data_IF_576123728527
#
_entry.id   IF_576123728527
#
_cell.length_a   1.000
_cell.length_b   1.000
_cell.length_c   1.000
_cell.angle_alpha   90.00
_cell.angle_beta   90.00
_cell.angle_gamma   90.00
#
_symmetry.space_group_name_H-M   'P 1'
#
loop_
_entity.id
_entity.type
_entity.pdbx_description
1 polymer ?
#
# COMPACT_ATOMS: atom_id res chain seq x y z
N UNK A 1 -16.62 -13.43 25.02
CA UNK A 1 -17.71 -12.52 24.33
C UNK A 1 -17.76 -12.15 22.81
N UNK A 2 -17.96 -13.01 21.55
CA UNK A 2 -17.85 -13.37 20.27
C UNK A 2 -18.70 -11.60 19.62
N UNK A 3 -17.90 -10.30 19.32
CA UNK A 3 -18.42 -9.29 18.57
C UNK A 3 -18.44 -10.03 17.34
N UNK A 4 -19.80 -9.87 16.87
CA UNK A 4 -19.81 -10.49 15.74
C UNK A 4 -20.38 -8.89 14.89
N UNK A 5 -19.29 -8.59 13.69
CA UNK A 5 -19.41 -7.53 12.72
C UNK A 5 -20.74 -7.90 12.07
N UNK A 6 -21.69 -6.73 11.55
CA UNK A 6 -22.71 -6.67 10.67
C UNK A 6 -22.67 -5.43 10.06
N UNK A 7 -21.77 -6.33 8.74
CA UNK A 7 -22.01 -5.66 7.58
C UNK A 7 -23.06 -5.59 7.19
N UNK A 8 -23.92 -4.39 6.22
CA UNK A 8 -25.17 -4.39 5.45
C UNK A 8 -25.72 -5.95 4.99
N UNK A 9 -26.13 -6.31 5.16
CA UNK A 9 -26.18 -8.13 4.74
C UNK A 9 -26.22 -7.96 2.77
N UNK A 10 -25.85 -9.10 2.09
CA UNK A 10 -25.99 -9.39 0.62
C UNK A 10 -27.08 -8.99 -0.18
N UNK A 11 -28.11 -9.16 0.47
CA UNK A 11 -29.62 -8.68 0.25
C UNK A 11 -29.65 -7.68 -0.30
N UNK A 12 -28.89 -6.39 -0.18
CA UNK A 12 -28.97 -5.12 -0.81
C UNK A 12 -28.58 -4.56 -2.07
N UNK A 13 -27.88 -6.10 -2.83
CA UNK A 13 -27.27 -5.40 -4.42
C UNK A 13 -28.31 -6.57 -5.53
N UNK A 14 -28.88 -7.43 -4.91
CA UNK A 14 -29.67 -8.34 -5.43
C UNK A 14 -30.86 -7.69 -6.17
N UNK A 15 -30.71 -5.87 -5.95
CA UNK A 15 -32.63 -5.76 -6.65
C UNK A 15 -32.31 -4.68 -7.59
N UNK A 16 -30.72 -3.92 -7.73
CA UNK A 16 -30.33 -3.22 -8.86
C UNK A 16 -29.84 -3.60 -10.02
N UNK A 17 -29.66 -4.46 -10.32
CA UNK A 17 -28.89 -4.97 -11.69
C UNK A 17 -29.92 -6.36 -12.09
N UNK A 18 -31.01 -5.98 -13.40
CA UNK A 18 -31.58 -6.70 -13.69
C UNK A 18 -30.81 -8.06 -14.35
N UNK A 19 -31.51 -8.85 -13.72
CA UNK A 19 -31.19 -10.71 -14.82
C UNK A 19 -29.79 -10.54 -15.23
N UNK A 20 -28.91 -10.99 -14.64
CA UNK A 20 -27.77 -11.95 -15.10
C UNK A 20 -27.31 -12.81 -14.17
N UNK A 21 -28.10 -14.63 -14.11
CA UNK A 21 -27.23 -15.35 -13.14
C UNK A 21 -26.28 -15.83 -14.02
N UNK A 22 -24.83 -15.86 -12.87
CA UNK A 22 -23.49 -16.22 -13.28
C UNK A 22 -23.97 -17.68 -12.58
N UNK A 23 -23.49 -19.17 -13.23
CA UNK A 23 -23.68 -20.62 -12.80
C UNK A 23 -22.82 -20.54 -11.81
N UNK A 24 -22.89 -20.79 -10.30
CA UNK A 24 -21.88 -20.74 -9.32
C UNK A 24 -22.83 -22.30 -9.15
N UNK A 25 -22.71 -23.59 -8.76
CA UNK A 25 -22.75 -24.54 -8.00
C UNK A 25 -22.34 -24.22 -6.62
N UNK A 26 -22.47 -24.74 -5.44
CA UNK A 26 -22.72 -25.04 -4.12
C UNK A 26 -21.73 -26.26 -4.15
N UNK A 27 -20.48 -25.69 -3.65
CA UNK A 27 -19.68 -26.86 -2.82
C UNK A 27 -20.38 -27.09 -1.39
N UNK A 28 -19.59 -28.56 -1.20
CA UNK A 28 -20.83 -28.65 0.20
C UNK A 28 -19.54 -28.60 1.17
N UNK A 29 -20.08 -28.27 2.47
CA UNK A 29 -19.17 -28.82 3.73
C UNK A 29 -18.50 -29.96 4.16
N UNK A 30 -18.04 -29.96 4.36
CA UNK A 30 -17.06 -31.09 4.82
C UNK A 30 -16.43 -31.15 5.86
N UNK A 31 -16.28 -32.17 7.04
CA UNK A 31 -16.27 -31.90 8.47
C UNK A 31 -14.50 -31.92 8.87
N UNK A 32 -14.75 -31.44 10.42
CA UNK A 32 -13.00 -31.05 10.41
C UNK A 32 -12.44 -32.36 10.90
N UNK A 33 -11.07 -32.69 9.91
CA UNK A 33 -10.33 -33.14 10.47
C UNK A 33 -9.06 -32.91 11.18
N UNK A 34 -8.86 -33.34 12.46
CA UNK A 34 -7.52 -32.69 13.31
C UNK A 34 -6.45 -33.21 12.98
N UNK A 35 -5.52 -32.25 12.62
CA UNK A 35 -4.05 -32.64 12.49
C UNK A 35 -2.79 -32.19 13.03
N UNK A 36 -1.97 -33.24 13.81
CA UNK A 36 -1.27 -32.90 14.89
C UNK A 36 -0.03 -31.81 15.54
N UNK A 37 -0.53 -31.02 16.11
CA UNK A 37 0.62 -29.78 16.52
C UNK A 37 1.98 -30.67 16.66
N UNK A 38 2.72 -29.75 16.16
CA UNK A 38 4.05 -30.12 16.73
C UNK A 38 4.98 -29.01 15.81
N UNK A 39 5.30 -27.63 15.58
CA UNK A 39 6.44 -27.37 17.20
C UNK A 39 7.33 -26.86 16.62
N UNK A 40 7.57 -25.80 15.99
CA UNK A 40 8.02 -24.31 16.24
C UNK A 40 7.76 -23.21 15.96
N UNK A 41 7.64 -22.01 16.69
CA UNK A 41 6.90 -21.02 16.32
C UNK A 41 6.72 -19.67 15.32
N UNK A 42 6.45 -19.71 14.63
CA UNK A 42 6.11 -18.99 13.30
C UNK A 42 5.61 -18.05 13.76
N UNK A 43 6.70 -16.71 14.16
CA UNK A 43 5.67 -15.09 14.17
C UNK A 43 4.95 -14.61 13.16
N UNK A 44 3.83 -14.60 13.69
CA UNK A 44 3.13 -13.58 12.58
C UNK A 44 3.38 -11.93 12.59
N UNK A 45 4.67 -12.33 11.82
CA UNK A 45 4.83 -10.58 11.00
C UNK A 45 4.31 -9.67 10.92
N UNK A 46 2.76 -10.00 10.03
CA UNK A 46 2.27 -9.25 9.86
C UNK A 46 1.02 -8.70 10.62
N UNK A 47 0.72 -9.66 11.88
CA UNK A 47 0.05 -8.80 12.76
C UNK A 47 0.57 -7.73 13.52
N UNK A 48 2.22 -7.68 13.88
CA UNK A 48 2.92 -7.00 14.47
C UNK A 48 2.79 -5.66 14.09
N UNK A 49 3.04 -5.36 12.90
CA UNK A 49 2.93 -4.34 12.15
C UNK A 49 1.47 -3.75 12.46
N UNK A 50 0.47 -4.05 12.34
CA UNK A 50 -0.70 -3.75 12.87
C UNK A 50 -1.17 -3.37 14.57
N UNK A 51 -0.39 -4.27 15.00
CA UNK A 51 -1.05 -4.44 17.05
C UNK A 51 0.30 -3.45 17.45
N UNK A 52 1.32 -3.31 17.07
CA UNK A 52 2.53 -1.89 17.73
C UNK A 52 3.69 -3.13 17.86
N UNK A 53 3.67 -3.97 17.45
CA UNK A 53 4.99 -4.91 17.18
C UNK A 53 6.20 -3.88 16.29
N UNK A 54 7.38 -4.77 16.92
CA UNK A 54 8.20 -3.91 16.11
C UNK A 54 8.72 -4.22 15.08
N UNK A 55 9.22 -2.27 14.12
CA UNK A 55 9.64 -2.49 12.90
C UNK A 55 11.05 -3.30 12.60
N UNK A 56 10.78 -4.22 12.13
CA UNK A 56 11.88 -5.16 11.89
C UNK A 56 12.43 -5.49 10.41
N UNK A 57 13.53 -5.51 10.50
CA UNK A 57 13.99 -5.71 9.00
C UNK A 57 13.80 -7.01 8.33
N UNK A 58 13.06 -7.97 9.34
CA UNK A 58 12.57 -9.31 9.03
C UNK A 58 11.22 -9.06 8.40
N UNK A 59 10.61 -8.39 8.72
CA UNK A 59 9.68 -7.73 8.37
C UNK A 59 9.01 -7.35 6.63
N UNK A 60 10.18 -7.28 6.05
CA UNK A 60 10.04 -6.90 4.71
C UNK A 60 10.48 -8.22 3.93
N UNK A 61 9.21 -8.57 3.22
CA UNK A 61 9.49 -9.32 2.27
C UNK A 61 9.38 -9.11 0.61
N UNK A 62 10.22 -9.87 -0.01
CA UNK A 62 10.57 -9.94 -1.29
C UNK A 62 11.12 -8.43 -1.70
N UNK A 63 12.49 -7.90 -0.77
CA UNK A 63 12.49 -6.87 -1.18
C UNK A 63 14.41 -6.63 -0.73
N UNK A 64 15.13 -8.16 -0.92
CA UNK A 64 16.26 -8.58 -0.41
C UNK A 64 17.48 -7.47 -0.80
N UNK A 65 16.98 -7.76 -1.56
CA UNK A 65 18.33 -6.53 -2.57
C UNK A 65 18.54 -5.01 -1.76
N UNK A 66 17.09 -4.15 -1.67
CA UNK A 66 16.84 -2.77 -1.32
C UNK A 66 17.36 -3.58 0.44
N UNK A 67 16.86 -4.26 1.20
CA UNK A 67 17.28 -4.00 2.59
C UNK A 67 18.55 -4.30 2.48
N UNK A 68 18.70 -5.44 1.69
CA UNK A 68 20.86 -5.75 2.24
C UNK A 68 21.30 -4.04 2.09
N UNK A 69 21.02 -3.89 0.64
CA UNK A 69 21.81 -2.36 0.27
C UNK A 69 21.12 -1.30 1.86
N UNK A 70 20.24 -0.98 2.14
CA UNK A 70 20.28 -0.12 2.97
C UNK A 70 20.73 -0.45 4.49
N UNK A 71 21.00 -1.81 5.05
CA UNK A 71 21.59 -2.32 5.94
C UNK A 71 22.95 -2.46 5.77
N UNK A 72 23.87 -2.45 4.61
CA UNK A 72 25.10 -2.13 4.35
C UNK A 72 25.32 -0.48 4.38
N UNK A 73 24.73 0.56 3.78
CA UNK A 73 24.57 1.98 4.45
C UNK A 73 24.93 1.99 5.84
N UNK A 74 23.93 1.29 6.56
CA UNK A 74 23.77 1.54 7.88
C UNK A 74 25.00 0.78 8.55
N UNK A 75 25.79 -0.26 7.94
CA UNK A 75 26.71 -0.88 8.58
C UNK A 75 28.05 0.14 8.42
N UNK A 76 28.33 1.10 7.86
CA UNK A 76 29.65 1.54 6.80
C UNK A 76 29.50 3.17 7.93
N UNK A 77 28.32 3.44 8.22
CA UNK A 77 28.00 4.54 8.89
C UNK A 77 27.98 5.56 7.68
N UNK A 78 27.46 5.49 5.99
CA UNK A 78 28.23 5.89 5.57
C UNK A 78 25.68 6.67 4.65
N UNK A 79 25.33 6.46 5.61
CA UNK A 79 23.98 6.51 5.04
C UNK A 79 23.71 8.69 3.98
N UNK A 80 23.48 8.58 3.22
CA UNK A 80 22.90 9.96 3.11
C UNK A 80 22.23 10.33 3.60
N UNK A 81 22.08 12.01 3.75
CA UNK A 81 21.31 12.71 4.33
C UNK A 81 19.61 12.53 3.62
N UNK A 82 20.30 12.18 1.80
CA UNK A 82 18.44 12.12 1.27
C UNK A 82 18.43 11.14 0.87
N UNK A 83 17.39 9.97 1.02
CA UNK A 83 17.46 9.00 0.22
C UNK A 83 15.78 9.05 -0.24
N UNK A 84 15.75 8.24 -1.50
CA UNK A 84 14.63 8.01 -2.84
C UNK A 84 14.21 6.36 -2.98
N UNK A 85 13.39 5.97 -2.37
CA UNK A 85 12.60 5.10 -2.64
C UNK A 85 11.58 5.02 -3.86
N UNK A 86 11.79 4.11 -4.79
CA UNK A 86 11.22 4.12 -5.78
C UNK A 86 10.68 2.37 -6.01
N UNK A 87 9.45 2.37 -6.71
CA UNK A 87 8.69 1.08 -7.19
C UNK A 87 7.48 0.97 -6.72
N UNK A 88 6.78 0.26 -7.79
CA UNK A 88 5.46 -0.02 -7.25
C UNK A 88 4.52 0.25 -6.43
N UNK A 89 3.55 0.76 -6.33
CA UNK A 89 2.42 1.12 -5.05
C UNK A 89 2.17 -0.12 -4.15
N UNK A 90 2.43 0.18 -2.70
CA UNK A 90 2.24 -1.36 -2.18
C UNK A 90 3.50 -2.77 -2.02
N UNK A 91 4.69 -1.95 -2.54
CA UNK A 91 5.34 -2.92 -2.34
C UNK A 91 6.15 -2.96 -1.05
N UNK A 92 5.96 -2.35 -0.45
CA UNK A 92 6.93 -2.41 0.76
C UNK A 92 7.32 -1.32 1.18
N UNK A 93 7.61 -0.60 0.80
CA UNK A 93 8.50 1.14 0.26
C UNK A 93 8.48 1.78 2.13
N UNK A 94 7.06 2.25 1.79
CA UNK A 94 6.77 3.18 3.38
C UNK A 94 6.97 2.45 4.45
N UNK A 95 6.93 0.52 4.44
CA UNK A 95 7.28 0.24 5.94
C UNK A 95 8.78 -0.09 5.49
N UNK A 96 9.53 0.31 4.59
CA UNK A 96 10.91 -0.19 4.77
C UNK A 96 11.36 1.27 5.41
N UNK A 97 11.00 2.56 4.89
CA UNK A 97 11.50 3.49 5.29
C UNK A 97 10.80 4.00 6.54
N UNK A 98 9.98 3.22 7.35
CA UNK A 98 10.09 3.35 9.03
C UNK A 98 10.58 2.33 9.53
N UNK A 99 11.40 1.10 8.95
CA UNK A 99 12.54 -0.04 9.70
C UNK A 99 13.87 1.24 9.88
N UNK A 100 14.09 1.68 8.31
CA UNK A 100 15.16 1.84 7.99
C UNK A 100 15.07 3.81 9.47
N UNK A 101 14.25 4.49 9.49
CA UNK A 101 14.01 5.13 10.04
C UNK A 101 14.25 4.99 12.19
N UNK A 102 13.62 3.77 12.21
CA UNK A 102 13.44 2.64 13.47
C UNK A 102 15.02 2.69 13.90
N UNK A 103 16.17 2.06 12.67
CA UNK A 103 17.51 1.97 12.94
C UNK A 103 18.32 3.15 12.96
N UNK A 104 17.69 4.35 12.34
CA UNK A 104 18.62 5.29 12.77
C UNK A 104 18.47 6.15 13.65
N UNK A 105 17.36 6.02 14.60
CA UNK A 105 17.04 7.00 15.45
C UNK A 105 17.39 5.71 16.88
N UNK A 106 17.50 4.74 16.48
CA UNK A 106 17.99 3.32 17.59
C UNK A 106 19.20 3.40 17.88
N UNK A 107 19.53 3.86 19.18
CA UNK A 107 20.82 3.57 20.06
C UNK A 107 21.38 2.73 19.38
N UNK A 108 21.25 1.51 18.58
CA UNK A 108 22.23 0.02 18.74
C UNK A 108 22.13 0.16 17.19
N UNK A 109 21.56 1.12 16.22
CA UNK A 109 21.82 1.20 14.90
C UNK A 109 20.78 -0.06 14.13
N UNK A 110 20.34 -1.03 14.98
CA UNK A 110 19.70 -1.96 14.11
C UNK A 110 17.97 -2.11 13.86
N UNK A 111 17.45 -1.06 14.79
CA UNK A 111 16.04 -1.76 14.71
C UNK A 111 16.14 -2.65 15.88
N UNK A 112 16.54 -2.88 16.82
CA UNK A 112 16.61 -4.11 17.48
C UNK A 112 14.69 -4.12 18.82
N UNK A 113 14.53 -3.46 18.45
CA UNK A 113 12.98 -3.03 19.00
C UNK A 113 13.14 -2.71 20.14
N UNK A 114 13.86 -1.55 20.52
CA UNK A 114 14.00 -0.95 22.23
C UNK A 114 13.07 0.20 22.23
N UNK A 115 12.82 1.09 23.18
CA UNK A 115 11.83 1.83 23.22
C UNK A 115 11.73 2.73 22.32
N UNK A 116 13.09 3.43 21.92
CA UNK A 116 12.72 4.18 20.61
C UNK A 116 12.13 3.54 18.82
N UNK A 117 12.80 2.19 18.88
CA UNK A 117 12.14 2.04 17.94
C UNK A 117 10.50 0.92 17.62
N UNK A 118 10.19 1.24 19.02
CA UNK A 118 8.64 0.99 19.47
C UNK A 118 8.07 2.40 19.40
N UNK A 119 8.45 3.18 19.37
CA UNK A 119 7.83 4.83 19.25
C UNK A 119 7.61 5.00 17.60
N UNK A 120 8.79 4.56 17.04
CA UNK A 120 8.77 4.43 15.82
C UNK A 120 7.61 3.58 15.09
N UNK A 121 7.61 2.18 15.64
CA UNK A 121 6.52 1.71 15.04
C UNK A 121 5.11 2.18 15.20
N UNK A 122 5.34 2.83 16.73
CA UNK A 122 3.80 3.43 16.91
C UNK A 122 3.71 4.75 16.16
N UNK A 123 4.54 5.14 15.51
CA UNK A 123 4.43 6.53 14.82
C UNK A 123 4.28 7.77 15.58
N UNK A 124 4.51 7.47 17.29
CA UNK A 124 5.02 8.84 17.99
C UNK A 124 6.08 9.35 18.46
N UNK A 125 7.12 8.57 17.74
CA UNK A 125 8.85 9.26 17.99
C UNK A 125 8.65 10.57 17.64
N UNK A 126 9.09 11.49 18.92
CA UNK A 126 9.26 12.68 18.67
C UNK A 126 10.19 13.19 17.47
N UNK A 127 11.08 12.85 17.49
CA UNK A 127 12.16 13.15 16.18
C UNK A 127 12.00 12.10 14.73
N UNK A 128 10.67 11.32 14.61
CA UNK A 128 10.30 10.94 13.52
C UNK A 128 8.66 11.93 13.03
N UNK A 129 9.15 12.03 11.32
CA UNK A 129 8.32 13.47 10.81
C UNK A 129 8.08 12.47 9.84
N UNK A 130 6.37 12.75 9.56
CA UNK A 130 5.63 11.81 8.61
C UNK A 130 4.96 13.02 7.81
N UNK A 131 5.43 12.71 6.61
CA UNK A 131 4.41 14.24 5.63
C UNK A 131 4.10 12.80 4.29
N UNK A 132 2.29 13.25 4.71
CA UNK A 132 2.18 12.85 3.78
C UNK A 132 0.40 13.48 2.89
N UNK A 133 -0.08 12.76 1.76
CA UNK A 133 -0.76 13.84 0.91
C UNK A 133 -2.31 14.19 2.12
N UNK A 134 -2.36 15.53 1.66
CA UNK A 134 -3.75 15.86 2.38
C UNK A 134 -4.69 15.81 1.26
N UNK A 135 -6.00 14.62 0.64
CA UNK A 135 -6.61 14.60 -0.27
C UNK A 135 -5.56 13.76 -1.05
N UNK A 136 -5.70 14.29 -1.87
CA UNK A 136 -4.61 13.91 -3.40
C UNK A 136 -2.97 14.66 -3.32
N UNK A 137 -2.99 15.91 -2.49
CA UNK A 137 -1.94 16.57 -2.52
C UNK A 137 -1.11 17.03 -1.12
N UNK A 138 0.36 17.23 -1.09
CA UNK A 138 1.72 17.43 -0.16
C UNK A 138 1.57 19.35 -0.33
N UNK A 139 0.95 19.74 -0.11
CA UNK A 139 0.61 21.64 -0.23
C UNK A 139 2.19 22.20 0.17
N UNK A 140 2.28 23.22 -0.21
CA UNK A 140 3.41 23.84 0.46
C UNK A 140 3.99 24.08 1.58
N UNK A 141 2.18 24.63 2.63
CA UNK A 141 2.51 24.80 3.68
C UNK A 141 2.71 23.75 4.46
N UNK A 142 2.34 22.56 3.94
CA UNK A 142 2.89 21.16 4.86
C UNK A 142 4.33 21.09 4.96
N UNK A 143 5.29 21.57 3.69
CA UNK A 143 6.53 21.18 4.05
C UNK A 143 7.55 22.12 4.46
N UNK A 144 6.54 23.79 4.53
CA UNK A 144 7.41 24.75 5.50
C UNK A 144 6.90 24.54 7.25
N UNK A 145 6.36 23.66 7.03
CA UNK A 145 5.86 23.23 8.58
C UNK A 145 6.84 22.18 8.97
N UNK A 146 7.29 21.54 8.08
CA UNK A 146 8.04 20.70 8.68
C UNK A 146 9.76 21.29 8.53
N UNK A 147 9.96 22.38 7.61
CA UNK A 147 11.08 23.24 7.59
C UNK A 147 11.43 23.64 9.48
N UNK A 148 10.10 24.28 9.75
CA UNK A 148 10.36 25.21 10.64
C UNK A 148 10.30 23.75 11.97
N UNK A 149 10.15 22.85 12.27
CA UNK A 149 10.30 21.54 13.10
C UNK A 149 11.92 21.35 12.85
N UNK A 150 12.19 21.30 11.59
CA UNK A 150 13.60 20.65 10.89
C UNK A 150 15.01 21.81 11.89
N UNK A 151 14.36 22.80 11.94
CA UNK A 151 15.13 24.00 12.49
C UNK A 151 15.51 24.04 14.12
N UNK A 152 14.70 22.81 14.84
CA UNK A 152 15.46 22.65 16.23
C UNK A 152 16.24 21.81 16.51
N UNK A 153 16.24 21.11 17.79
CA UNK A 153 17.17 20.12 17.84
C UNK A 153 16.83 19.17 17.95
N UNK A 154 17.09 17.99 17.77
CA UNK A 154 16.44 17.12 18.54
C UNK A 154 16.18 16.46 19.68
N UNK A 155 15.12 16.17 19.74
CA UNK A 155 14.73 15.66 21.20
C UNK A 155 14.93 14.65 22.17
N UNK A 156 15.15 13.12 21.47
CA UNK A 156 16.24 12.24 21.85
C UNK A 156 17.71 12.29 21.70
N UNK A 157 18.21 13.06 21.15
CA UNK A 157 19.74 13.32 20.22
C UNK A 157 20.43 12.61 19.54
N UNK A 158 19.47 11.92 18.79
CA UNK A 158 20.41 11.08 17.74
C UNK A 158 20.13 11.61 16.18
N UNK A 159 19.37 12.31 16.35
CA UNK A 159 19.43 13.18 14.74
C UNK A 159 17.66 12.86 14.86
N UNK A 160 17.14 13.30 13.36
CA UNK A 160 15.64 13.46 13.28
C UNK A 160 15.53 12.60 11.97
N UNK A 161 14.13 11.95 11.46
CA UNK A 161 14.21 10.87 10.15
C UNK A 161 12.44 11.98 9.93
N UNK A 162 12.76 12.15 8.38
CA UNK A 162 11.71 12.74 7.67
C UNK A 162 11.67 11.73 6.55
N UNK A 163 9.98 11.01 6.76
CA UNK A 163 9.45 10.42 5.76
C UNK A 163 8.26 11.05 4.86
N UNK A 164 9.04 11.70 3.58
CA UNK A 164 7.72 11.86 2.59
C UNK A 164 7.08 10.60 1.78
N UNK A 165 6.01 10.15 2.56
CA UNK A 165 4.72 9.25 1.87
C UNK A 165 4.80 9.90 0.36
N UNK A 166 4.44 9.33 -0.73
CA UNK A 166 4.18 9.54 -2.20
C UNK A 166 4.61 10.86 -2.38
N UNK A 167 6.13 11.54 -2.37
CA UNK A 167 6.89 12.55 -2.69
C UNK A 167 6.13 13.05 -3.74
N UNK A 168 5.87 12.45 -5.45
CA UNK A 168 5.18 13.04 -6.12
C UNK A 168 3.88 14.12 -6.09
N UNK A 169 3.55 13.20 -5.26
CA UNK A 169 1.96 14.34 -4.68
C UNK A 169 2.46 15.93 -4.25
N UNK A 170 3.80 16.26 -4.27
CA UNK A 170 3.77 17.12 -4.05
C UNK A 170 3.48 18.43 -5.00
N UNK A 171 3.08 19.66 -5.07
CA UNK A 171 3.08 20.58 -5.69
C UNK A 171 4.12 21.17 -5.81
N UNK A 172 3.98 21.99 -7.51
CA UNK A 172 4.99 22.24 -7.51
C UNK A 172 5.99 23.39 -6.81
N UNK A 173 5.19 23.66 -6.22
CA UNK A 173 5.73 25.09 -5.24
C UNK A 173 5.97 24.23 -3.62
N UNK A 174 5.78 22.97 -3.31
CA UNK A 174 6.02 22.37 -2.12
C UNK A 174 7.44 21.61 -2.81
N UNK A 175 7.12 21.07 -3.90
CA UNK A 175 9.19 20.92 -4.36
C UNK A 175 10.17 21.42 -4.07
N UNK A 176 9.54 23.02 -4.96
CA UNK A 176 10.53 23.82 -4.79
C UNK A 176 11.15 24.33 -3.62
N UNK A 177 10.06 24.30 -2.66
CA UNK A 177 10.51 24.67 -1.66
C UNK A 177 11.79 23.84 -0.58
N UNK A 178 11.09 22.90 -1.07
CA UNK A 178 11.99 21.47 -0.19
C UNK A 178 13.01 21.26 -1.18
N UNK A 179 13.61 21.69 -2.18
CA UNK A 179 15.17 22.01 -2.74
C UNK A 179 15.78 22.32 -1.48
N UNK A 180 15.82 23.29 -1.01
CA UNK A 180 16.92 24.21 0.37
C UNK A 180 16.63 23.10 1.26
N UNK A 181 16.06 22.31 1.90
CA UNK A 181 16.20 21.63 2.99
C UNK A 181 16.76 20.13 2.36
N UNK A 182 16.65 19.68 0.84
CA UNK A 182 17.42 18.93 0.48
C UNK A 182 18.47 18.75 -0.05
N UNK A 183 19.31 20.00 -0.23
CA UNK A 183 20.62 20.58 -0.07
C UNK A 183 21.70 20.95 0.71
N UNK A 184 21.18 21.45 1.40
CA UNK A 184 21.47 22.24 2.95
C UNK A 184 20.46 21.44 4.34
N UNK A 185 20.75 20.25 4.34
CA UNK A 185 20.15 19.44 5.46
C UNK A 185 20.51 20.25 6.81
N UNK A 186 19.97 20.18 7.90
CA UNK A 186 20.70 20.48 8.99
C UNK A 186 21.26 19.25 9.39
N UNK A 187 22.39 19.51 10.70
CA UNK A 187 22.93 18.06 10.98
C UNK A 187 22.13 17.21 11.69
N UNK A 188 22.55 15.72 11.42
CA UNK A 188 21.48 14.68 11.80
C UNK A 188 20.19 14.67 11.19
N UNK A 189 19.76 15.02 9.85
CA UNK A 189 18.76 15.26 9.41
C UNK A 189 18.64 14.47 8.51
N UNK A 190 17.88 13.03 8.23
CA UNK A 190 17.83 12.10 7.42
C UNK A 190 16.14 12.44 6.89
N UNK A 191 16.16 12.04 5.32
CA UNK A 191 15.53 12.31 4.44
C UNK A 191 14.71 10.71 3.91
N UNK A 192 13.65 10.55 3.98
CA UNK A 192 13.26 9.73 2.91
C UNK A 192 12.06 9.88 2.25
N UNK A 193 12.32 10.16 0.76
CA UNK A 193 11.46 10.27 -0.38
C UNK A 193 10.94 8.86 -0.70
N UNK A 194 9.92 8.58 -0.85
CA UNK A 194 8.58 7.73 -1.35
C UNK A 194 7.78 7.79 -2.37
N UNK A 195 8.15 7.40 -3.01
CA UNK A 195 7.68 7.54 -4.98
C UNK A 195 7.21 6.38 -5.38
N UNK A 196 6.51 6.54 -6.16
CA UNK A 196 6.03 5.15 -7.23
C UNK A 196 7.53 4.70 -8.60
N UNK A 197 7.39 6.39 -9.18
CA UNK A 197 8.83 6.67 -10.05
C UNK A 197 10.03 7.72 -9.88
N UNK A 198 10.47 7.62 -10.12
CA UNK A 198 11.44 8.73 -10.52
C UNK A 198 11.05 10.02 -11.29
N UNK A 199 10.73 9.42 -12.35
CA UNK A 199 9.99 10.59 -13.72
C UNK A 199 8.91 11.05 -13.05
N UNK A 200 7.89 10.82 -12.14
CA UNK A 200 7.08 11.14 -11.66
C UNK A 200 7.47 13.04 -10.30
N UNK A 201 8.80 12.51 -10.53
CA UNK A 201 9.26 13.98 -9.31
C UNK A 201 10.34 14.62 -10.41
N UNK A 202 10.27 16.39 -9.73
CA UNK A 202 11.08 16.77 -10.69
C UNK A 202 12.71 16.31 -11.00
N UNK A 203 13.56 16.62 -11.56
CA UNK A 203 14.58 16.23 -11.41
C UNK A 203 15.91 16.49 -10.67
N UNK A 204 15.31 18.03 -10.80
CA UNK A 204 16.35 18.87 -9.37
C UNK A 204 15.66 18.29 -7.76
N UNK A 205 15.22 17.59 -7.86
CA UNK A 205 14.89 16.62 -6.08
C UNK A 205 15.30 15.47 -6.09
N UNK A 206 14.97 14.69 -7.41
CA UNK A 206 15.72 12.84 -7.84
C UNK A 206 17.59 13.48 -7.69
N UNK A 207 18.09 14.67 -8.03
CA UNK A 207 19.55 14.59 -8.58
C UNK A 207 20.03 14.97 -7.00
N UNK A 208 19.43 15.09 -5.63
CA UNK A 208 20.09 15.11 -4.66
C UNK A 208 19.61 14.14 -3.75
N UNK A 209 19.07 13.33 -4.08
CA UNK A 209 18.67 11.80 -3.36
C UNK A 209 19.35 10.92 -3.94
N UNK A 210 19.78 9.69 -2.90
CA UNK A 210 20.16 8.50 -3.71
C UNK A 210 19.43 7.87 -3.66
N UNK A 211 19.31 7.09 -5.25
CA UNK A 211 17.68 6.32 -5.51
C UNK A 211 18.16 4.83 -4.60
N UNK A 212 16.92 3.98 -4.18
CA UNK A 212 16.62 2.80 -3.67
C UNK A 212 15.34 2.13 -4.26
N UNK A 213 15.57 1.19 -4.81
CA UNK A 213 14.75 0.75 -6.18
C UNK A 213 14.21 -0.64 -5.04
N UNK A 214 13.06 -0.67 -5.28
CA UNK A 214 11.94 -1.68 -4.95
C UNK A 214 11.14 -2.14 -6.79
N UNK A 215 10.89 -3.56 -6.13
CA UNK A 215 10.37 -4.16 -7.36
C UNK A 215 9.23 -4.76 -6.82
N UNK A 216 8.29 -5.47 -7.68
CA UNK A 216 7.45 -6.27 -7.82
C UNK A 216 8.07 -7.57 -7.30
N UNK A 217 6.82 -8.71 -6.55
CA UNK A 217 7.34 -9.75 -5.99
C UNK A 217 6.71 -10.74 -6.95
N UNK A 218 7.51 -11.71 -7.35
CA UNK A 218 7.39 -13.12 -8.61
C UNK A 218 6.43 -13.53 -7.75
N UNK A 219 5.35 -13.87 -8.61
CA UNK A 219 4.12 -14.57 -8.48
C UNK A 219 4.19 -15.80 -7.69
N UNK A 220 4.77 -16.84 -7.89
CA UNK A 220 5.17 -17.99 -7.33
C UNK A 220 5.70 -17.74 -5.42
N UNK A 221 6.63 -16.77 -5.39
CA UNK A 221 6.86 -16.39 -3.99
C UNK A 221 5.67 -15.61 -3.11
N UNK A 222 5.12 -15.15 -3.78
CA UNK A 222 4.02 -14.67 -3.21
C UNK A 222 2.65 -15.39 -3.06
N UNK A 223 2.22 -16.52 -4.14
CA UNK A 223 1.49 -17.23 -3.60
C UNK A 223 2.40 -18.22 -2.45
N UNK A 224 3.92 -18.68 -2.50
CA UNK A 224 4.27 -19.48 -1.49
C UNK A 224 4.01 -18.46 -0.31
N UNK A 225 4.14 -17.54 0.01
CA UNK A 225 3.76 -16.47 1.24
C UNK A 225 2.43 -16.68 1.64
N UNK A 226 1.18 -16.44 0.61
CA UNK A 226 -0.33 -16.18 0.42
C UNK A 226 -0.48 -17.90 1.71
N UNK A 227 0.03 -18.83 0.71
CA UNK A 227 0.04 -20.09 1.58
C UNK A 227 0.04 -20.39 3.07
N UNK A 228 1.51 -19.89 3.11
CA UNK A 228 2.62 -20.56 4.29
C UNK A 228 2.25 -19.18 5.47
N UNK A 229 1.85 -18.00 5.69
CA UNK A 229 2.12 -17.12 6.38
C UNK A 229 0.28 -16.58 6.40
N UNK A 230 -0.40 -16.42 5.67
CA UNK A 230 -1.65 -16.13 5.17
C UNK A 230 -2.33 -17.43 5.60
N UNK A 231 -2.32 -18.66 5.44
CA UNK A 231 -2.92 -19.34 5.51
C UNK A 231 -4.07 -19.78 4.46
N UNK A 232 -4.20 -19.23 3.04
CA UNK A 232 -4.94 -19.72 1.78
C UNK A 232 -4.63 -20.95 1.06
N UNK A 233 -5.79 -21.06 0.67
CA UNK A 233 -5.75 -22.56 -0.09
C UNK A 233 -4.99 -21.93 -1.27
N UNK A 234 -4.23 -23.21 -1.60
CA UNK A 234 -3.23 -23.04 -3.30
C UNK A 234 -3.93 -22.42 -4.34
N UNK A 235 -4.86 -22.65 -4.63
CA UNK A 235 -5.49 -22.13 -5.63
C UNK A 235 -6.08 -20.98 -5.72
N UNK A 236 -6.54 -20.42 -4.49
CA UNK A 236 -6.80 -19.19 -4.04
C UNK A 236 -5.37 -18.11 -3.94
N UNK A 237 -4.51 -18.46 -2.92
CA UNK A 237 -3.38 -17.54 -3.09
C UNK A 237 -2.81 -17.48 -4.27
N UNK A 238 -2.94 -18.83 -5.47
CA UNK A 238 -2.16 -18.11 -6.76
C UNK A 238 -3.08 -17.23 -7.56
N UNK A 239 -4.42 -17.63 -7.33
CA UNK A 239 -5.44 -16.65 -8.35
C UNK A 239 -5.55 -14.83 -7.44
N UNK A 240 -4.86 -15.16 -6.56
CA UNK A 240 -4.49 -13.87 -5.65
C UNK A 240 -3.35 -13.24 -6.17
N UNK A 241 -2.15 -13.74 -6.01
CA UNK A 241 -0.73 -13.96 -6.07
C UNK A 241 -0.60 -12.75 -7.60
N UNK A 242 -1.30 -13.55 -8.63
CA UNK A 242 -1.51 -12.71 -9.92
C UNK A 242 -2.31 -11.74 -10.09
N UNK A 243 -3.27 -11.60 -9.47
CA UNK A 243 -4.24 -10.54 -9.79
C UNK A 243 -3.54 -9.58 -9.00
N UNK A 244 -2.53 -9.21 -7.88
CA UNK A 244 -2.42 -8.18 -7.22
C UNK A 244 -1.14 -7.87 -7.89
N UNK A 245 -0.93 -8.45 -8.91
CA UNK A 245 0.28 -7.37 -9.85
C UNK A 245 1.41 -7.89 -9.33
N UNK A 246 1.59 -8.57 -8.28
CA UNK A 246 2.63 -8.69 -7.57
C UNK A 246 3.24 -7.46 -6.32
N UNK A 247 1.87 -7.32 -6.19
CA UNK A 247 2.46 -6.15 -5.15
C UNK A 247 1.72 -6.97 -3.99
N UNK A 248 2.82 -6.57 -3.15
CA UNK A 248 2.73 -7.70 -1.71
C UNK A 248 1.75 -6.87 -0.51
N UNK A 249 1.74 -5.70 -0.45
CA UNK A 249 0.66 -5.23 0.28
C UNK A 249 -0.98 -5.31 -0.11
N UNK A 250 -1.20 -5.03 -1.85
CA UNK A 250 -2.07 -5.39 -2.40
C UNK A 250 -2.71 -6.66 -1.81
N UNK A 251 -1.97 -7.90 -2.28
CA UNK A 251 -2.13 -9.23 -1.93
C UNK A 251 -2.52 -9.68 -0.63
N UNK A 252 -1.48 -9.52 0.95
CA UNK A 252 -1.66 -8.92 2.08
C UNK A 252 -2.99 -8.60 2.39
N UNK A 253 -3.38 -7.22 1.53
CA UNK A 253 -4.54 -6.89 2.17
C UNK A 253 -5.54 -7.43 1.69
N UNK A 254 -5.93 -7.80 0.43
CA UNK A 254 -6.90 -8.40 -0.13
C UNK A 254 -6.96 -10.14 0.62
N UNK A 255 -5.93 -10.77 0.94
CA UNK A 255 -6.08 -11.86 2.05
C UNK A 255 -6.88 -11.73 3.00
N UNK A 256 -6.37 -10.70 3.88
CA UNK A 256 -6.65 -10.26 5.34
C UNK A 256 -8.14 -9.91 5.20
N UNK A 257 -8.92 -9.26 4.04
CA UNK A 257 -9.98 -8.26 3.58
C UNK A 257 -10.36 -8.64 2.60
N UNK A 258 -11.02 -9.47 2.07
CA UNK A 258 -11.61 -10.20 0.41
C UNK A 258 -12.35 -9.03 -0.01
N UNK A 259 -12.98 -8.00 0.65
CA UNK A 259 -13.64 -7.09 0.46
C UNK A 259 -13.39 -5.33 0.09
N UNK A 260 -12.06 -5.94 0.32
CA UNK A 260 -10.86 -4.69 -0.63
C UNK A 260 -10.39 -4.74 -1.59
N UNK A 261 -10.87 -6.51 -1.86
CA UNK A 261 -10.60 -6.80 -3.60
C UNK A 261 -11.59 -6.11 -4.28
N UNK A 262 -13.06 -5.76 -3.65
CA UNK A 262 -14.41 -5.46 -4.35
C UNK A 262 -14.06 -4.27 -5.47
N UNK A 263 -12.98 -3.30 -4.51
CA UNK A 263 -13.11 -2.02 -5.60
C UNK A 263 -12.13 -2.58 -7.42
N UNK A 264 -10.83 -3.63 -6.91
CA UNK A 264 -10.56 -3.63 -8.05
C UNK A 264 -11.46 -4.02 -9.41
N UNK A 265 -12.30 -4.96 -8.67
CA UNK A 265 -13.24 -6.16 -9.63
C UNK A 265 -14.25 -5.05 -10.07
N UNK A 266 -14.65 -4.28 -9.18
CA UNK A 266 -15.38 -3.07 -10.09
C UNK A 266 -14.78 -2.33 -10.89
N UNK A 267 -13.62 -2.48 -10.65
CA UNK A 267 -12.60 -1.39 -12.06
C UNK A 267 -12.39 -2.36 -13.29
N UNK A 268 -12.56 -3.71 -13.26
CA UNK A 268 -12.53 -4.55 -14.25
C UNK A 268 -13.72 -4.75 -14.79
N UNK A 269 -14.64 -4.84 -14.24
CA UNK A 269 -16.08 -5.32 -14.96
C UNK A 269 -16.49 -3.29 -14.94
N UNK A 270 -16.13 -2.58 -14.76
CA UNK A 270 -16.37 -1.17 -15.78
C UNK A 270 -15.52 -0.73 -17.05
N UNK A 271 -14.66 -1.31 -16.74
CA UNK A 271 -13.65 -1.40 -18.10
C UNK A 271 -14.55 -2.23 -19.35
N UNK A 272 -14.81 -3.48 -18.96
CA UNK A 272 -15.11 -4.36 -19.35
C UNK A 272 -16.73 -4.27 -19.85
N UNK A 273 -17.21 -2.88 -19.36
CA UNK A 273 -18.81 -2.30 -19.56
C UNK A 273 -18.87 -1.37 -20.61
N UNK A 274 -17.55 -0.95 -20.57
CA UNK A 274 -17.62 1.04 -20.93
C UNK A 274 -17.86 1.03 -22.42
N UNK A 275 -17.08 0.57 -23.17
CA UNK A 275 -18.04 0.34 -24.55
C UNK A 275 -19.10 0.20 -25.04
N UNK A 276 -19.65 -0.16 -23.79
CA UNK A 276 -21.63 -1.20 -24.36
C UNK A 276 -22.20 -0.17 -23.72
N UNK A 277 -22.22 0.52 -22.40
CA UNK A 277 -22.87 2.19 -22.18
C UNK A 277 -22.69 2.67 -22.86
N UNK A 278 -23.66 3.52 -22.67
CA UNK A 278 -24.31 5.27 -23.06
C UNK A 278 -23.50 5.74 -22.10
N UNK A 279 -23.31 6.93 -22.54
CA UNK A 279 -22.30 8.11 -21.80
C UNK A 279 -23.06 7.95 -20.80
N UNK A 280 -24.07 8.45 -20.43
CA UNK A 280 -25.50 8.35 -19.32
C UNK A 280 -24.81 6.79 -18.46
N UNK A 281 -25.08 6.10 -18.91
CA UNK A 281 -24.91 5.02 -18.18
C UNK A 281 -23.35 5.29 -17.63
N UNK A 282 -22.67 5.14 -18.10
CA UNK A 282 -20.92 5.45 -17.49
C UNK A 282 -20.66 5.92 -16.34
N UNK A 283 -21.38 7.31 -17.05
CA UNK A 283 -21.60 8.41 -15.58
C UNK A 283 -22.05 8.30 -14.99
N UNK A 284 -22.79 7.20 -14.85
CA UNK A 284 -24.08 6.79 -13.67
C UNK A 284 -23.05 5.67 -12.84
N UNK A 285 -22.15 5.12 -13.66
CA UNK A 285 -21.51 3.90 -12.44
C UNK A 285 -20.38 4.51 -11.66
N UNK A 286 -19.75 5.48 -12.50
CA UNK A 286 -19.18 6.81 -11.78
C UNK A 286 -19.24 7.39 -10.61
N UNK A 287 -20.13 8.06 -10.78
CA UNK A 287 -20.85 8.59 -9.58
C UNK A 287 -21.54 7.79 -8.78
N UNK A 288 -21.51 6.36 -8.73
CA UNK A 288 -22.32 5.55 -7.73
C UNK A 288 -21.00 5.35 -7.01
N UNK A 289 -19.40 4.83 -7.94
CA UNK A 289 -18.16 4.54 -7.27
C UNK A 289 -18.02 5.39 -6.73
N UNK A 290 -17.98 6.97 -6.79
CA UNK A 290 -17.24 7.95 -6.19
C UNK A 290 -18.46 8.17 -4.48
N UNK A 291 -19.70 7.67 -4.64
CA UNK A 291 -20.73 7.77 -3.41
C UNK A 291 -19.85 6.94 -2.17
N UNK A 292 -19.19 5.69 -2.96
CA UNK A 292 -19.07 4.59 -2.02
C UNK A 292 -17.76 4.64 -1.71
N UNK A 293 -16.70 5.41 -2.32
CA UNK A 293 -15.46 5.60 -1.97
C UNK A 293 -15.74 6.74 -1.02
N UNK A 294 -16.70 7.96 -1.08
CA UNK A 294 -16.66 8.68 -0.04
C UNK A 294 -17.57 8.27 1.26
N UNK A 295 -17.94 7.05 1.21
CA UNK A 295 -18.70 6.52 2.90
C UNK A 295 -17.80 5.54 3.12
N UNK A 296 -16.55 5.42 2.70
CA UNK A 296 -15.61 4.66 3.04
C UNK A 296 -15.09 5.19 4.36
N UNK A 297 -15.63 4.29 5.36
CA UNK A 297 -14.90 4.59 6.78
C UNK A 297 -13.67 3.65 7.29
N UNK A 298 -12.89 3.42 7.82
CA UNK A 298 -11.75 2.82 8.95
C UNK A 298 -12.16 2.92 10.42
N UNK A 299 -12.60 1.63 10.73
CA UNK A 299 -12.49 1.29 11.99
C UNK A 299 -11.45 0.90 12.91
N UNK A 300 -10.47 1.06 13.88
CA UNK A 300 -9.78 0.74 14.61
C UNK A 300 -8.30 1.56 14.79
N UNK A 301 -7.52 1.11 15.89
CA UNK A 301 -6.41 0.60 16.23
C UNK A 301 -5.92 1.62 17.61
N UNK A 302 -5.65 0.51 18.46
CA UNK A 302 -5.04 1.46 19.75
C UNK A 302 -4.75 0.87 20.78
N UNK A 303 -4.33 -0.74 21.01
CA UNK A 303 -4.42 -1.40 22.22
C UNK A 303 -3.17 -1.19 22.61
N UNK A 304 -2.26 -0.71 22.02
CA UNK A 304 -1.07 -0.46 22.68
C UNK A 304 -0.76 1.43 23.21
N UNK A 305 -1.68 2.01 22.89
CA UNK A 305 -1.53 3.31 22.97
C UNK A 305 -2.09 3.86 24.38
N UNK A 306 -2.92 3.37 24.74
CA UNK A 306 -3.72 3.29 26.05
C UNK A 306 -2.91 3.20 27.16
N UNK A 307 -1.95 1.85 27.21
CA UNK A 307 -1.30 1.98 28.08
C UNK A 307 0.06 2.64 28.26
N UNK A 308 0.28 3.53 26.67
CA UNK A 308 0.95 3.89 27.10
C UNK A 308 0.87 5.98 27.77
N UNK A 309 -0.60 6.22 27.16
CA UNK A 309 -1.01 7.21 27.41
C UNK A 309 -1.31 7.46 29.26
N UNK A 310 -2.06 6.45 29.68
CA UNK A 310 -1.80 6.94 30.87
C UNK A 310 -1.11 6.53 31.86
N UNK A 311 0.05 6.59 31.46
CA UNK A 311 1.74 6.75 32.09
C UNK A 311 2.13 8.17 31.82
N UNK A 312 1.53 9.22 30.88
CA UNK A 312 2.23 10.46 30.58
C UNK A 312 1.46 11.54 31.71
N UNK A 313 2.22 13.04 31.83
CA UNK A 313 1.39 14.01 32.33
C UNK A 313 0.01 14.41 31.13
N UNK A 314 -0.80 14.90 31.93
CA UNK A 314 -2.13 15.22 31.26
C UNK A 314 -2.45 16.34 30.15
N UNK A 315 -0.85 16.82 29.92
CA UNK A 315 -0.89 18.15 28.83
C UNK A 315 -0.41 16.97 27.32
N UNK A 316 0.72 16.25 27.95
CA UNK A 316 0.85 15.18 26.60
C UNK A 316 -0.18 14.45 26.60
N UNK A 317 -0.70 13.57 27.14
CA UNK A 317 -1.77 12.59 27.03
C UNK A 317 -2.75 13.27 25.75
N UNK A 318 -3.33 14.88 26.00
CA UNK A 318 -4.50 16.25 25.91
C UNK A 318 -3.72 15.93 24.00
N UNK A 319 -2.53 16.30 24.08
CA UNK A 319 -2.23 16.40 23.02
C UNK A 319 -1.76 15.41 21.87
N UNK A 320 -1.43 13.94 22.43
CA UNK A 320 -1.37 12.59 21.75
C UNK A 320 -2.98 12.59 21.22
N UNK A 321 -4.16 12.62 22.15
CA UNK A 321 -5.44 12.54 21.55
C UNK A 321 -5.88 13.39 20.16
N UNK A 322 -5.90 14.68 20.69
CA UNK A 322 -5.56 14.73 19.87
C UNK A 322 -5.35 14.45 18.13
N UNK A 323 -4.46 14.40 17.79
CA UNK A 323 -3.14 13.75 17.31
C UNK A 323 -4.21 12.70 16.40
N UNK A 324 -4.19 12.00 17.44
CA UNK A 324 -4.86 10.62 17.33
C UNK A 324 -6.42 10.76 16.25
N UNK A 325 -7.46 12.07 17.03
CA UNK A 325 -8.34 12.33 15.68
C UNK A 325 -7.88 13.02 14.21
N UNK A 326 -6.73 13.50 14.46
CA UNK A 326 -6.34 13.78 13.40
C UNK A 326 -5.82 12.99 12.30
N UNK A 327 -5.14 11.99 13.35
CA UNK A 327 -4.90 10.84 12.67
C UNK A 327 -5.94 9.81 11.80
N UNK A 328 -6.78 9.78 12.69
CA UNK A 328 -8.01 8.84 11.77
C UNK A 328 -9.09 9.85 10.67
N UNK A 329 -8.78 10.91 11.02
CA UNK A 329 -9.13 11.40 9.89
C UNK A 329 -8.56 11.48 8.41
N UNK A 330 -7.29 11.21 8.56
CA UNK A 330 -6.00 11.12 7.65
C UNK A 330 -6.49 9.64 7.13
N UNK A 331 -6.68 8.53 8.06
CA UNK A 331 -6.79 6.91 7.66
C UNK A 331 -8.13 6.99 6.70
N UNK A 332 -9.04 7.57 7.22
CA UNK A 332 -10.34 8.04 6.30
C UNK A 332 -10.08 8.08 5.05
N UNK A 333 -9.22 9.34 5.11
CA UNK A 333 -8.75 10.19 3.24
C UNK A 333 -7.81 9.06 3.25
N UNK A 334 -6.82 8.36 3.68
CA UNK A 334 -5.93 7.23 2.59
C UNK A 334 -6.85 5.84 1.93
N UNK A 335 -7.53 5.47 3.19
CA UNK A 335 -8.39 4.30 2.46
C UNK A 335 -9.17 4.54 1.37
N UNK A 336 -9.70 5.67 1.23
CA UNK A 336 -10.79 6.19 -0.17
C UNK A 336 -9.80 6.17 -1.10
N UNK A 337 -8.67 7.42 -0.76
CA UNK A 337 -7.38 6.80 -1.92
C UNK A 337 -7.30 5.62 -2.44
N UNK A 338 -6.39 4.47 -1.62
CA UNK A 338 -6.61 3.62 -1.39
C UNK A 338 -7.56 3.02 -2.59
N UNK A 339 -8.49 2.75 -2.43
CA UNK A 339 -9.72 2.36 -3.10
C UNK A 339 -9.89 3.08 -4.27
N UNK A 340 -9.41 4.31 -4.62
CA UNK A 340 -9.99 5.03 -5.84
C UNK A 340 -8.16 4.07 -7.12
N UNK A 341 -7.28 4.19 -6.21
CA UNK A 341 -6.74 3.34 -6.77
C UNK A 341 -6.44 2.26 -7.22
N UNK A 342 -7.15 1.25 -6.41
CA UNK A 342 -7.30 -0.17 -6.58
C UNK A 342 -8.27 -0.65 -7.50
N UNK A 343 -9.56 0.46 -7.74
CA UNK A 343 -10.16 0.84 -9.05
C UNK A 343 -9.93 0.78 -10.04
N UNK A 344 -9.11 1.81 -10.33
CA UNK A 344 -8.06 2.74 -11.41
C UNK A 344 -6.99 1.66 -12.16
N UNK A 345 -6.51 0.59 -11.22
CA UNK A 345 -5.66 -0.64 -11.39
C UNK A 345 -6.57 -1.58 -12.11
N UNK A 346 -7.48 -2.14 -11.69
CA UNK A 346 -8.63 -2.87 -11.91
C UNK A 346 -8.82 -2.20 -13.26
N UNK A 347 -9.51 -1.37 -13.40
CA UNK A 347 -9.33 -0.61 -15.05
C UNK A 347 -8.47 -0.78 -15.99
N UNK A 348 -7.22 -0.33 -15.48
CA UNK A 348 -5.88 -0.94 -16.38
C UNK A 348 -5.72 -2.17 -16.82
N UNK A 349 -5.75 -2.95 -15.73
CA UNK A 349 -5.44 -4.67 -15.55
C UNK A 349 -6.75 -5.00 -16.57
N UNK A 350 -7.32 -4.78 -17.39
CA UNK A 350 -8.15 -5.06 -17.95
C UNK A 350 -7.82 -4.84 -19.45
N UNK A 351 -7.32 -3.59 -19.68
CA UNK A 351 -6.85 -3.53 -20.94
C UNK A 351 -5.37 -3.93 -21.38
N UNK A 352 -4.59 -4.26 -19.96
CA UNK A 352 -3.60 -5.11 -20.04
C UNK A 352 -3.21 -6.22 -20.69
N UNK A 353 -4.63 -6.73 -20.13
CA UNK A 353 -4.91 -7.83 -20.88
C UNK A 353 -5.29 -8.09 -22.00
N UNK A 354 -6.26 -7.16 -22.48
CA UNK A 354 -6.72 -7.10 -23.78
C UNK A 354 -5.47 -6.72 -25.12
N UNK A 355 -4.35 -5.61 -24.46
CA UNK A 355 -3.57 -5.76 -25.60
C UNK A 355 -2.17 -7.10 -25.61
N UNK A 356 -2.06 -7.65 -24.30
CA UNK A 356 -1.64 -8.79 -24.33
C UNK A 356 -2.00 -9.67 -25.38
N UNK A 357 -3.58 -10.27 -25.88
CA UNK A 357 -4.07 -10.85 -26.55
C UNK A 357 -3.55 -10.68 -28.00
N UNK A 358 -3.95 -9.06 -28.24
CA UNK A 358 -3.69 -8.84 -29.41
C UNK A 358 -2.04 -8.91 -29.70
N UNK A 359 -0.83 -8.41 -29.12
CA UNK A 359 0.51 -8.75 -29.04
C UNK A 359 0.61 -10.13 -29.69
N UNK A 360 0.06 -11.31 -28.80
CA UNK A 360 0.99 -12.28 -29.09
C UNK A 360 -0.15 -12.94 -30.25
N UNK A 361 -1.43 -12.80 -30.37
CA UNK A 361 -2.30 -12.70 -31.83
C UNK A 361 -1.68 -12.53 -32.63
N UNK A 362 -0.77 -11.60 -32.72
CA UNK A 362 0.48 -11.07 -33.90
C UNK A 362 1.25 -11.94 -34.19
N UNK A 363 1.68 -12.65 -33.04
CA UNK A 363 2.71 -13.37 -33.26
C UNK A 363 2.29 -14.78 -33.77
N UNK A 364 1.09 -15.02 -33.80
CA UNK A 364 0.53 -16.28 -34.05
C UNK A 364 0.50 -17.07 -33.43
N UNK A 365 0.74 -16.57 -31.74
CA UNK A 365 0.53 -17.67 -30.70
C UNK A 365 -0.89 -17.42 -29.93
N UNK A 366 -1.06 -18.81 -28.58
CA UNK A 366 -2.20 -18.96 -27.90
C UNK A 366 -1.34 -18.35 -26.57
N UNK A 367 -2.29 -16.50 -25.94
CA UNK A 367 -2.45 -16.30 -25.01
C UNK A 367 -2.89 -17.41 -23.63
N UNK A 368 -2.22 -18.08 -22.52
CA UNK A 368 -2.52 -18.89 -21.95
C UNK A 368 -3.26 -18.17 -20.92
N UNK A 369 -4.47 -18.66 -19.79
CA UNK A 369 -4.94 -17.80 -18.82
C UNK A 369 -3.93 -17.61 -17.95
N UNK A 370 -3.29 -18.32 -17.75
CA UNK A 370 -2.13 -18.35 -16.56
C UNK A 370 -0.96 -16.53 -16.37
N UNK A 371 -1.10 -15.88 -17.82
CA UNK A 371 -0.70 -15.08 -18.34
C UNK A 371 -1.62 -13.93 -18.31
N UNK A 372 -2.88 -14.23 -17.86
CA UNK A 372 -3.50 -13.42 -17.79
C UNK A 372 -4.52 -12.70 -16.43
N UNK A 373 -4.26 -11.14 -16.39
CA UNK A 373 -4.20 -10.94 -14.84
C UNK A 373 -6.34 -11.24 -14.69
N UNK A 374 -6.79 -11.08 -15.63
CA UNK A 374 -8.40 -11.32 -15.53
C UNK A 374 -9.09 -12.03 -16.18
N UNK A 375 -8.22 -13.44 -16.15
CA UNK A 375 -8.54 -14.77 -16.99
C UNK A 375 -10.46 -15.22 -16.87
N UNK A 376 -11.02 -14.84 -15.91
CA UNK A 376 -12.58 -14.69 -15.46
C UNK A 376 -13.29 -14.19 -16.42
N UNK A 377 -12.67 -12.96 -17.15
CA UNK A 377 -12.76 -11.88 -18.08
C UNK A 377 -12.36 -12.57 -19.77
N UNK A 378 -12.25 -13.43 -19.53
CA UNK A 378 -11.29 -14.22 -21.19
C UNK A 378 -12.54 -13.74 -22.62
N UNK A 379 -13.76 -14.18 -22.20
CA UNK A 379 -14.27 -14.18 -23.04
C UNK A 379 -15.04 -12.55 -23.83
N UNK A 380 -14.92 -11.59 -22.70
CA UNK A 380 -14.83 -10.07 -22.66
C UNK A 380 -13.76 -9.22 -23.41
N UNK A 381 -12.61 -9.89 -23.08
CA UNK A 381 -11.12 -9.46 -23.15
C UNK A 381 -10.53 -9.94 -25.00
N UNK A 382 -11.39 -11.30 -25.23
CA UNK A 382 -10.69 -11.61 -26.85
C UNK A 382 -12.07 -10.88 -27.68
N UNK A 383 -13.16 -10.62 -27.11
CA UNK A 383 -14.04 -10.18 -27.83
C UNK A 383 -13.62 -8.34 -28.36
N UNK A 384 -13.09 -7.73 -26.93
CA UNK A 384 -12.54 -6.34 -27.04
C UNK A 384 -11.39 -6.21 -28.06
N UNK A 385 -10.39 -7.21 -27.52
CA UNK A 385 -8.77 -7.41 -28.26
C UNK A 385 -9.26 -7.41 -29.90
N UNK A 386 -9.97 -8.35 -30.48
CA UNK A 386 -10.81 -8.28 -32.07
C UNK A 386 -11.62 -7.12 -32.23
N UNK A 387 -12.10 -6.13 -31.83
CA UNK A 387 -12.54 -4.96 -31.92
C UNK A 387 -11.73 -3.95 -32.43
N UNK A 388 -10.92 -3.96 -31.36
CA UNK A 388 -9.32 -2.92 -31.41
C UNK A 388 -9.12 -3.22 -32.93
N UNK A 389 -8.14 -4.55 -32.92
CA UNK A 389 -7.66 -5.34 -33.97
C UNK A 389 -7.95 -4.76 -35.33
N UNK A 390 -9.52 -4.89 -35.44
CA UNK A 390 -10.26 -4.62 -36.43
C UNK A 390 -10.97 -3.38 -36.95
N UNK A 391 -10.40 -2.42 -36.20
CA UNK A 391 -10.30 -0.55 -36.19
C UNK A 391 -9.05 -0.34 -36.74
N UNK A 392 -8.12 -1.15 -36.44
CA UNK A 392 -6.55 -0.42 -37.03
C UNK A 392 -5.92 0.45 -36.57
N UNK A 393 -6.72 0.41 -34.82
CA UNK A 393 -5.92 1.25 -33.53
C UNK A 393 -4.48 1.10 -33.49
N UNK A 394 -3.78 1.84 -34.73
CA UNK A 394 -1.93 0.86 -34.20
C UNK A 394 -1.45 2.10 -33.93
#
# INVERSE_FOLDING_TARGET
MRMRFSLPSPRFWAKSLGGFTSPGRPVPRSERGSVPRSGRGVGHGGERLAQGGACSWEDIFGQEVAVEHLRSMLRRGDVPHALLFTGPRGVGKFTTALVMSAALLCPSGEADGCPSCRKVAARVHPDLHLVEPEGMSIRVERVRELEGLLSRKAVEGRGRVVVVDEAQSMTAEAANAFLKTLEEPHPETYIILVSESRENLLPTVVSRCREVRFSSIGTGELEEYLVNREGLAPEEARSLARRSGGIFGRAVLWARFPEAAAYWRKGVECAALMRRLTLREALSKVESCRRELHELRLEGGGEGLEAYLSALDGKSAERLRKRREEEASRRDKRARRLAAHDFLDGMASFYRDIMLLILVGEEGGEVEDTLLLNPEWRKELAREARYLDAQGVR
#
